data_IF_605674647206
#
_entry.id   IF_605674647206
#
_cell.length_a   1.000
_cell.length_b   1.000
_cell.length_c   1.000
_cell.angle_alpha   90.00
_cell.angle_beta   90.00
_cell.angle_gamma   90.00
#
_symmetry.space_group_name_H-M   'P 1'
#
loop_
_entity.id
_entity.type
_entity.pdbx_description
1 polymer ?
#
# COMPACT_ATOMS: atom_id res chain seq x y z
N UNK A 1 -62.37 -4.68 -32.65
CA UNK A 1 -61.77 -4.40 -31.61
C UNK A 1 -60.53 -4.75 -31.16
N UNK A 2 -60.32 -6.31 -32.11
CA UNK A 2 -58.76 -6.84 -31.04
C UNK A 2 -57.58 -6.63 -32.14
N UNK A 3 -57.86 -5.83 -33.22
CA UNK A 3 -56.89 -5.36 -34.08
C UNK A 3 -55.75 -4.17 -33.43
N UNK A 4 -56.35 -3.18 -33.08
CA UNK A 4 -55.99 -2.27 -32.04
C UNK A 4 -55.58 -2.49 -31.11
N UNK A 5 -55.76 -4.01 -30.12
CA UNK A 5 -54.94 -4.19 -29.34
C UNK A 5 -54.32 -4.74 -29.29
N UNK A 6 -53.91 -5.90 -30.50
CA UNK A 6 -52.59 -6.73 -30.79
C UNK A 6 -51.87 -5.48 -31.42
N UNK A 7 -51.78 -4.37 -31.86
CA UNK A 7 -50.93 -3.73 -32.18
C UNK A 7 -50.32 -3.08 -31.34
N UNK A 8 -51.24 -2.53 -30.53
CA UNK A 8 -50.92 -1.95 -28.68
C UNK A 8 -49.94 -2.61 -28.31
N UNK A 9 -50.22 -3.92 -28.35
CA UNK A 9 -48.89 -4.87 -27.36
C UNK A 9 -47.97 -5.24 -28.09
N UNK A 10 -48.03 -5.43 -29.42
CA UNK A 10 -46.43 -5.43 -30.45
C UNK A 10 -45.76 -4.16 -30.15
N UNK A 11 -46.18 -2.87 -30.46
CA UNK A 11 -45.44 -1.59 -29.94
C UNK A 11 -45.10 -1.88 -28.35
N UNK A 12 -45.51 -2.03 -27.41
CA UNK A 12 -45.28 -2.47 -26.34
C UNK A 12 -43.96 -3.64 -25.97
N UNK A 13 -44.33 -4.72 -26.70
CA UNK A 13 -42.99 -5.27 -26.83
C UNK A 13 -41.53 -5.10 -27.41
N UNK A 14 -42.12 -4.50 -28.12
CA UNK A 14 -41.01 -3.38 -29.33
C UNK A 14 -40.02 -2.47 -28.05
N UNK A 15 -40.82 -1.63 -27.34
CA UNK A 15 -40.70 -0.66 -26.24
C UNK A 15 -40.00 -1.56 -25.64
N UNK A 16 -40.40 -2.46 -24.65
CA UNK A 16 -39.79 -3.61 -23.82
C UNK A 16 -37.88 -4.07 -24.33
N UNK A 17 -38.31 -4.51 -25.42
CA UNK A 17 -37.14 -5.41 -26.10
C UNK A 17 -35.53 -3.87 -25.94
N UNK A 18 -35.86 -2.92 -26.88
CA UNK A 18 -34.95 -1.53 -26.73
C UNK A 18 -34.97 -1.03 -25.79
N UNK A 19 -35.78 -0.99 -24.55
CA UNK A 19 -35.44 -0.93 -22.85
C UNK A 19 -34.09 -1.93 -22.39
N UNK A 20 -34.43 -3.67 -22.38
CA UNK A 20 -33.74 -4.10 -22.00
C UNK A 20 -32.71 -4.79 -22.83
N UNK A 21 -32.70 -3.93 -24.20
CA UNK A 21 -31.03 -4.16 -25.32
C UNK A 21 -30.15 -2.48 -24.75
N UNK A 22 -30.71 -1.37 -24.20
CA UNK A 22 -30.21 -0.50 -23.84
C UNK A 22 -29.77 -0.93 -22.41
N UNK A 23 -30.12 -1.60 -20.99
CA UNK A 23 -29.83 -2.14 -19.89
C UNK A 23 -28.73 -3.34 -20.07
N UNK A 24 -28.94 -4.45 -21.13
CA UNK A 24 -27.69 -4.92 -21.36
C UNK A 24 -25.86 -4.06 -21.94
N UNK A 25 -26.27 -3.34 -22.56
CA UNK A 25 -25.32 -2.62 -23.42
C UNK A 25 -24.69 -1.90 -22.37
N UNK A 26 -25.65 -1.13 -21.20
CA UNK A 26 -24.89 -0.02 -20.37
C UNK A 26 -24.29 -0.99 -19.15
N UNK A 27 -24.92 -2.18 -18.59
CA UNK A 27 -24.37 -3.23 -18.01
C UNK A 27 -22.63 -3.53 -18.29
N UNK A 28 -22.82 -4.37 -19.78
CA UNK A 28 -21.33 -4.60 -20.48
C UNK A 28 -20.42 -3.32 -20.37
N UNK A 29 -20.91 -2.21 -20.33
CA UNK A 29 -20.23 -0.82 -20.73
C UNK A 29 -19.43 -0.55 -19.18
N UNK A 30 -20.43 -0.55 -18.16
CA UNK A 30 -20.48 -0.40 -17.07
C UNK A 30 -18.80 -1.47 -16.30
N UNK A 31 -19.42 -2.68 -16.57
CA UNK A 31 -18.31 -4.01 -16.56
C UNK A 31 -17.16 -3.77 -17.15
N UNK A 32 -16.74 -3.17 -17.88
CA UNK A 32 -15.71 -2.97 -18.88
C UNK A 32 -15.24 -1.85 -17.85
N UNK A 33 -16.07 -0.87 -17.62
CA UNK A 33 -15.11 -0.01 -16.66
C UNK A 33 -14.82 -0.15 -15.60
N UNK A 34 -15.65 -0.96 -15.13
CA UNK A 34 -15.04 -1.42 -13.56
C UNK A 34 -13.42 -2.40 -13.33
N UNK A 35 -13.79 -3.74 -15.07
CA UNK A 35 -12.17 -4.11 -14.98
C UNK A 35 -11.48 -2.77 -15.54
N UNK A 36 -11.19 -1.95 -16.13
CA UNK A 36 -10.44 -1.11 -15.99
C UNK A 36 -9.88 -0.36 -14.53
N UNK A 37 -10.85 0.02 -14.54
CA UNK A 37 -10.08 0.95 -12.88
C UNK A 37 -9.57 -0.19 -11.65
N UNK A 38 -10.05 -1.47 -12.12
CA UNK A 38 -9.96 -2.46 -11.12
C UNK A 38 -7.88 -2.99 -11.81
N UNK A 39 -7.91 -2.84 -12.51
CA UNK A 39 -6.43 -3.23 -13.08
C UNK A 39 -5.55 -1.76 -12.99
N UNK A 40 -6.15 -0.56 -13.06
CA UNK A 40 -5.25 0.53 -12.46
C UNK A 40 -4.71 0.52 -11.24
N UNK A 41 -6.23 0.54 -10.25
CA UNK A 41 -5.94 -0.13 -9.19
C UNK A 41 -4.80 -0.86 -8.40
N UNK A 42 -4.75 -2.31 -9.27
CA UNK A 42 -3.83 -2.94 -9.04
C UNK A 42 -2.18 -2.89 -9.42
N UNK A 43 -2.48 -2.06 -10.15
CA UNK A 43 -1.34 -1.30 -11.10
C UNK A 43 -0.24 -0.48 -10.11
N UNK A 44 -1.43 0.18 -9.63
CA UNK A 44 -1.02 1.46 -8.77
C UNK A 44 -0.68 0.83 -7.38
N UNK A 45 -1.00 -0.12 -6.97
CA UNK A 45 -0.55 -1.22 -5.54
C UNK A 45 0.88 -1.52 -6.01
N UNK A 46 1.00 -2.34 -7.05
CA UNK A 46 2.33 -2.67 -7.40
C UNK A 46 3.43 -1.65 -7.62
N UNK A 47 2.98 -0.34 -8.20
CA UNK A 47 3.70 0.41 -8.12
C UNK A 47 4.56 0.72 -6.74
N UNK A 48 3.23 1.04 -5.78
CA UNK A 48 3.79 1.72 -4.58
C UNK A 48 4.75 0.59 -3.59
N UNK A 49 3.92 -0.46 -3.50
CA UNK A 49 4.60 -1.62 -2.87
C UNK A 49 5.95 -2.06 -3.12
N UNK A 50 6.32 -1.75 -4.64
CA UNK A 50 7.32 -2.23 -5.56
C UNK A 50 8.49 -0.96 -4.57
N UNK A 51 8.13 0.56 -4.87
CA UNK A 51 8.79 1.59 -4.32
C UNK A 51 9.42 1.10 -2.70
N UNK A 52 8.41 0.74 -2.27
CA UNK A 52 9.08 0.22 -0.80
C UNK A 52 9.61 -0.92 -0.30
N UNK A 53 9.49 -2.09 -1.49
CA UNK A 53 10.68 -3.47 -1.38
C UNK A 53 11.94 -2.69 -2.24
N UNK A 54 12.07 -1.90 -2.79
CA UNK A 54 13.19 -1.28 -3.17
C UNK A 54 13.69 -0.31 -2.56
N UNK A 55 13.23 0.39 -1.92
CA UNK A 55 13.41 1.06 -0.55
C UNK A 55 14.33 0.24 0.91
N UNK A 56 13.55 -0.69 0.99
CA UNK A 56 13.98 -1.64 2.06
C UNK A 56 15.57 -2.35 1.81
N UNK A 57 15.17 -2.88 -0.08
CA UNK A 57 16.93 -3.85 -0.42
C UNK A 57 17.92 -2.64 -0.42
N UNK A 58 17.31 -1.42 -1.03
CA UNK A 58 18.42 -0.40 -1.18
C UNK A 58 19.35 0.39 0.15
N UNK A 59 18.46 0.46 1.43
CA UNK A 59 19.14 0.51 2.63
C UNK A 59 19.52 -0.68 3.47
N UNK A 60 19.26 -1.95 3.19
CA UNK A 60 20.08 -3.23 3.33
C UNK A 60 21.24 -2.86 2.27
N UNK A 61 21.36 -2.83 1.18
CA UNK A 61 22.21 -3.21 0.56
C UNK A 61 23.94 -2.12 0.86
N UNK A 62 22.97 -0.76 0.86
CA UNK A 62 24.01 0.46 0.60
C UNK A 62 24.05 1.08 2.07
N UNK A 63 23.29 0.94 2.71
CA UNK A 63 23.36 1.42 4.62
C UNK A 63 24.03 0.39 5.43
N UNK A 64 22.97 -0.32 5.52
CA UNK A 64 23.19 -1.24 6.96
C UNK A 64 24.48 -1.92 6.65
N UNK A 65 24.40 -2.72 5.62
CA UNK A 65 25.51 -3.49 5.32
C UNK A 65 26.77 -3.16 5.23
N UNK A 66 26.90 -1.42 4.57
CA UNK A 66 28.21 -0.42 4.72
C UNK A 66 28.24 -0.04 5.89
N UNK A 67 28.06 -0.41 7.26
CA UNK A 67 28.13 -0.63 8.23
C UNK A 67 27.19 1.01 8.82
N UNK A 68 26.52 1.77 8.24
CA UNK A 68 25.28 2.86 8.65
C UNK A 68 26.63 3.76 8.61
N UNK A 69 27.33 4.00 7.41
CA UNK A 69 28.01 4.86 6.59
C UNK A 69 27.37 6.19 5.77
N UNK A 70 27.52 6.89 5.80
CA UNK A 70 27.27 7.76 4.67
C UNK A 70 25.72 8.13 4.90
N UNK A 71 25.09 8.54 5.87
CA UNK A 71 23.66 8.49 6.18
C UNK A 71 22.84 9.66 5.36
N UNK A 72 23.72 10.55 5.80
CA UNK A 72 23.10 11.74 4.88
C UNK A 72 22.59 11.51 3.58
N UNK A 73 23.70 10.50 2.72
CA UNK A 73 23.11 10.06 1.12
C UNK A 73 21.79 9.74 0.82
N UNK A 74 21.97 9.25 2.07
CA UNK A 74 19.95 8.37 1.91
C UNK A 74 19.21 8.91 2.81
N UNK A 75 19.33 10.00 3.29
CA UNK A 75 18.24 11.02 4.01
C UNK A 75 16.94 11.38 2.94
N UNK A 76 17.30 11.90 2.27
CA UNK A 76 16.70 12.82 1.18
C UNK A 76 15.94 11.76 0.48
N UNK A 77 16.63 10.58 -0.14
CA UNK A 77 15.99 9.14 -0.87
C UNK A 77 14.64 8.49 0.53
N UNK A 78 14.87 8.07 1.70
CA UNK A 78 13.97 7.63 2.64
C UNK A 78 12.64 8.53 3.21
N UNK A 79 13.47 9.65 3.23
CA UNK A 79 11.88 10.72 3.15
C UNK A 79 11.33 10.88 2.30
N UNK A 80 11.76 11.12 1.08
CA UNK A 80 10.90 11.15 -0.31
C UNK A 80 9.72 10.22 -0.53
N UNK A 81 10.44 8.63 -0.53
CA UNK A 81 9.79 7.41 -0.52
C UNK A 81 8.39 7.05 0.47
N UNK A 82 9.29 7.14 1.62
CA UNK A 82 8.10 7.36 3.11
C UNK A 82 6.56 8.03 2.89
N UNK A 83 7.29 9.57 2.37
CA UNK A 83 6.19 10.36 2.58
C UNK A 83 5.24 10.50 0.81
N UNK A 84 6.12 9.95 -0.24
CA UNK A 84 5.45 9.65 -1.27
C UNK A 84 4.17 8.25 -1.36
N UNK A 85 5.05 7.18 -0.53
CA UNK A 85 3.49 6.38 -0.14
C UNK A 85 2.79 6.99 0.61
N UNK A 86 2.92 7.77 1.81
CA UNK A 86 1.72 8.41 2.30
C UNK A 86 0.71 9.22 2.17
N UNK A 87 0.98 9.47 0.70
CA UNK A 87 0.16 10.42 -0.75
C UNK A 87 -0.62 9.82 -1.59
N UNK A 88 0.12 8.95 -2.18
CA UNK A 88 -0.15 8.44 -3.29
C UNK A 88 -1.37 7.08 -3.44
N UNK A 89 -1.86 6.77 -2.19
CA UNK A 89 -2.37 5.94 -2.24
C UNK A 89 -4.38 5.53 -1.92
N UNK A 90 -5.17 5.49 -2.20
CA UNK A 90 -6.31 5.26 -1.54
C UNK A 90 -6.10 4.80 0.08
N UNK A 91 -6.67 5.64 0.74
CA UNK A 91 -6.72 5.15 2.11
C UNK A 91 -7.70 3.84 2.69
N UNK A 92 -7.15 2.43 2.88
CA UNK A 92 -7.54 1.59 3.27
C UNK A 92 -6.62 1.20 4.76
N UNK A 93 -7.45 0.46 5.73
CA UNK A 93 -6.66 0.17 6.50
C UNK A 93 -5.26 -0.23 6.75
N UNK A 94 -4.86 -1.36 5.57
CA UNK A 94 -3.60 -1.48 5.10
C UNK A 94 -2.75 -0.37 4.90
N UNK A 95 -2.98 0.29 4.04
CA UNK A 95 -2.06 0.94 3.46
C UNK A 95 -1.87 2.32 4.51
N UNK A 96 -2.55 2.92 5.57
CA UNK A 96 -2.52 3.24 6.52
C UNK A 96 -2.14 2.91 7.58
N UNK A 97 -1.66 1.54 8.29
CA UNK A 97 -1.16 0.95 9.00
C UNK A 97 0.34 0.94 8.42
N UNK A 98 1.01 0.90 7.19
CA UNK A 98 1.89 0.94 6.56
C UNK A 98 2.59 2.69 6.20
N UNK A 99 1.43 3.78 6.33
CA UNK A 99 1.99 4.80 6.13
C UNK A 99 2.57 5.42 7.81
N UNK A 100 1.84 4.95 8.56
CA UNK A 100 2.40 5.11 10.04
C UNK A 100 3.45 4.37 10.49
N UNK A 101 3.56 3.43 9.80
CA UNK A 101 5.06 2.66 10.18
C UNK A 101 6.07 3.63 9.62
N UNK A 102 5.91 3.88 8.12
CA UNK A 102 6.93 4.47 7.36
C UNK A 102 7.28 5.83 8.12
N UNK A 103 6.23 6.97 8.66
CA UNK A 103 6.61 8.22 9.13
C UNK A 103 7.29 7.77 10.46
N UNK A 104 6.10 7.29 11.38
CA UNK A 104 6.41 7.71 12.70
C UNK A 104 7.41 7.08 13.45
N UNK A 105 8.03 5.65 12.77
CA UNK A 105 8.91 4.57 13.08
C UNK A 105 10.03 5.25 11.81
N UNK A 106 9.80 4.48 11.05
CA UNK A 106 10.98 4.63 9.65
C UNK A 106 12.42 5.40 9.58
N UNK A 107 11.31 6.51 8.78
CA UNK A 107 11.75 7.75 8.60
C UNK A 107 12.06 8.76 9.58
N UNK A 108 11.48 8.64 10.83
CA UNK A 108 11.81 9.35 12.05
C UNK A 108 13.38 8.76 12.41
N UNK A 109 13.31 7.31 12.65
CA UNK A 109 14.45 6.73 13.23
C UNK A 109 15.86 7.16 12.40
N UNK A 110 15.30 7.09 10.75
CA UNK A 110 16.61 7.00 9.83
C UNK A 110 17.55 8.50 10.11
N UNK A 111 16.09 9.91 9.56
CA UNK A 111 16.32 11.34 10.61
C UNK A 111 17.11 11.17 11.37
N UNK A 112 17.29 10.64 12.72
CA UNK A 112 18.15 10.95 13.85
C UNK A 112 19.43 9.93 13.62
N UNK A 113 19.61 8.82 13.01
CA UNK A 113 20.43 8.43 12.15
C UNK A 113 21.40 9.44 11.50
N UNK A 114 20.81 9.99 10.97
CA UNK A 114 21.58 10.49 9.81
C UNK A 114 21.86 12.60 10.36
N UNK A 115 21.58 12.52 11.84
CA UNK A 115 21.84 13.71 12.18
C UNK A 115 23.78 13.98 12.24
N UNK A 116 24.19 15.31 11.91
CA UNK A 116 25.63 15.80 12.35
C UNK A 116 26.83 14.78 12.99
N UNK A 117 25.75 15.62 14.28
CA UNK A 117 25.86 14.89 15.58
C UNK A 117 26.17 13.60 16.21
N UNK A 118 24.88 12.90 14.69
CA UNK A 118 24.83 11.84 15.37
C UNK A 118 23.66 11.33 16.31
N UNK A 119 23.17 9.84 16.92
CA UNK A 119 22.32 9.78 17.44
C UNK A 119 23.00 9.66 18.87
N UNK A 120 22.11 9.90 20.15
CA UNK A 120 22.54 10.16 20.91
C UNK A 120 23.25 8.35 21.43
N UNK A 121 22.09 7.42 21.08
CA UNK A 121 22.71 6.04 21.28
C UNK A 121 22.81 5.34 19.83
N UNK A 122 23.43 5.46 18.87
CA UNK A 122 23.86 4.60 17.62
C UNK A 122 23.54 3.27 17.69
N UNK A 123 24.13 2.52 18.56
CA UNK A 123 24.22 0.78 18.66
C UNK A 123 22.73 0.54 18.76
N UNK A 124 22.18 1.25 19.10
CA UNK A 124 20.66 1.05 19.70
C UNK A 124 19.69 1.53 18.89
N UNK A 125 19.61 2.28 17.75
CA UNK A 125 19.15 3.12 16.78
C UNK A 125 19.20 2.08 15.47
N UNK A 126 20.75 1.65 15.53
CA UNK A 126 21.33 1.25 14.13
C UNK A 126 20.43 -0.62 13.97
N UNK A 127 20.53 -1.17 15.69
CA UNK A 127 19.95 -2.63 15.88
C UNK A 127 18.29 -2.02 15.36
N UNK A 128 17.95 -1.52 15.89
CA UNK A 128 16.24 -0.86 15.75
C UNK A 128 15.94 -1.11 14.29
N UNK A 129 16.90 0.28 13.43
CA UNK A 129 16.50 0.40 11.91
C UNK A 129 16.38 -1.35 11.20
N UNK A 130 17.61 -2.11 11.71
CA UNK A 130 18.18 -3.22 10.63
C UNK A 130 17.03 -3.97 11.13
N UNK A 131 16.86 -4.08 11.69
CA UNK A 131 15.39 -5.24 12.37
C UNK A 131 14.06 -4.74 11.76
N UNK A 132 13.54 -3.55 11.67
CA UNK A 132 12.54 -2.71 11.08
C UNK A 132 12.84 -2.68 9.30
N UNK A 133 13.56 -2.99 8.95
CA UNK A 133 14.54 -2.67 7.55
C UNK A 133 14.09 -4.58 7.05
N UNK A 134 14.54 -5.18 8.20
CA UNK A 134 14.60 -7.01 7.59
C UNK A 134 13.08 -7.05 7.34
N UNK A 135 11.89 -7.34 8.47
CA UNK A 135 11.27 -7.10 8.37
C UNK A 135 10.00 -6.61 7.46
N UNK A 136 10.42 -5.10 7.16
CA UNK A 136 9.54 -4.49 5.67
C UNK A 136 9.97 -5.11 4.30
N UNK A 137 11.45 -5.44 4.61
CA UNK A 137 11.77 -5.77 3.59
C UNK A 137 10.97 -7.37 2.94
N UNK A 138 10.74 -8.29 3.81
CA UNK A 138 9.90 -9.30 3.58
C UNK A 138 8.84 -9.11 3.40
N UNK A 139 7.93 -8.50 4.06
CA UNK A 139 6.50 -8.32 4.05
C UNK A 139 6.20 -7.30 2.40
N UNK A 140 7.35 -6.08 2.18
CA UNK A 140 7.00 -5.61 1.02
C UNK A 140 7.00 -6.60 -0.64
N UNK A 141 8.35 -7.46 -0.11
CA UNK A 141 8.54 -8.75 -1.25
C UNK A 141 7.24 -9.46 -1.33
N UNK A 142 6.90 -10.32 -0.02
CA UNK A 142 5.73 -10.84 -0.19
C UNK A 142 4.87 -10.52 -1.11
N UNK A 143 4.31 -9.37 -0.92
CA UNK A 143 3.31 -8.51 -1.44
C UNK A 143 3.15 -8.26 -3.07
N UNK A 144 4.71 -7.90 -3.10
CA UNK A 144 5.39 -7.91 -4.48
C UNK A 144 5.30 -8.93 -5.26
N UNK A 145 5.72 -10.11 -4.36
CA UNK A 145 5.52 -11.56 -5.53
C UNK A 145 3.83 -12.52 -5.29
N UNK A 146 2.81 -11.80 -5.06
CA UNK A 146 1.56 -12.43 -4.96
C UNK A 146 1.34 -12.48 -6.37
N UNK A 147 0.48 -13.30 -6.72
CA UNK A 147 -0.14 -13.52 -7.94
C UNK A 147 -1.09 -12.12 -8.39
N UNK A 148 -1.45 -12.05 -9.61
CA UNK A 148 -2.63 -10.67 -9.86
C UNK A 148 -3.78 -11.03 -9.13
N UNK A 149 -4.71 -12.49 -9.14
CA UNK A 149 -5.43 -12.91 -8.54
C UNK A 149 -5.49 -12.83 -6.73
N UNK A 150 -4.71 -12.77 -6.07
CA UNK A 150 -4.16 -12.72 -5.28
C UNK A 150 -4.38 -10.94 -4.37
N UNK A 151 -3.52 -10.15 -5.08
CA UNK A 151 -3.38 -8.59 -5.08
C UNK A 151 -4.72 -8.33 -5.35
N UNK A 152 -5.90 -9.02 -6.16
CA UNK A 152 -7.19 -8.68 -6.59
C UNK A 152 -8.03 -8.58 -5.06
N UNK A 153 -7.71 -9.91 -4.37
CA UNK A 153 -8.29 -9.78 -2.99
C UNK A 153 -7.45 -8.80 -1.72
N UNK A 154 -6.35 -8.35 -2.01
CA UNK A 154 -6.23 -7.04 -1.01
C UNK A 154 -6.79 -5.82 -1.65
N UNK A 155 -7.88 -5.84 -2.50
CA UNK A 155 -8.64 -4.85 -2.59
C UNK A 155 -10.08 -4.54 -1.84
N UNK A 156 -10.31 -6.16 -1.34
CA UNK A 156 -11.15 -6.34 -0.75
C UNK A 156 -11.20 -6.53 1.09
N UNK A 157 -11.67 -5.53 1.75
CA UNK A 157 -11.25 -5.48 3.69
C UNK A 157 -11.83 -7.08 3.57
N UNK A 158 -12.59 -7.61 3.83
CA UNK A 158 -13.39 -8.91 3.82
C UNK A 158 -12.31 -10.16 3.82
N UNK A 159 -11.86 -9.93 2.53
CA UNK A 159 -11.11 -11.13 2.03
C UNK A 159 -9.78 -11.64 2.67
N UNK A 160 -9.67 -12.92 3.13
CA UNK A 160 -8.52 -13.65 4.09
C UNK A 160 -7.29 -13.25 3.94
N UNK A 161 -6.95 -12.72 2.64
CA UNK A 161 -5.43 -11.90 1.99
C UNK A 161 -5.30 -11.06 2.82
N UNK A 162 -6.37 -9.83 2.84
CA UNK A 162 -6.60 -8.61 2.94
C UNK A 162 -6.28 -8.76 4.35
N UNK A 163 -7.25 -9.66 5.31
CA UNK A 163 -6.97 -9.61 6.86
C UNK A 163 -5.58 -9.56 7.43
N UNK A 164 -4.91 -10.78 6.44
CA UNK A 164 -3.36 -11.58 7.30
C UNK A 164 -2.68 -10.94 6.86
N UNK A 165 -2.99 -9.98 5.56
CA UNK A 165 -1.47 -9.07 5.43
C UNK A 165 -1.60 -8.16 5.91
N UNK A 166 -2.92 -7.36 6.59
CA UNK A 166 -3.28 -5.94 7.11
C UNK A 166 -3.02 -6.14 8.53
N UNK A 167 -3.11 -7.78 8.91
CA UNK A 167 -2.59 -8.34 10.42
C UNK A 167 -1.55 -8.21 10.82
N UNK A 168 -0.33 -8.54 9.64
CA UNK A 168 1.27 -8.09 9.83
C UNK A 168 1.59 -7.02 9.78
N UNK A 169 1.06 -6.27 9.12
CA UNK A 169 1.70 -4.96 8.75
C UNK A 169 1.54 -4.18 10.33
N UNK A 170 -0.02 -4.34 10.59
CA UNK A 170 -0.70 -3.89 11.54
C UNK A 170 0.37 -4.24 12.93
N UNK A 171 0.88 -5.50 12.97
CA UNK A 171 1.87 -5.72 14.09
C UNK A 171 2.83 -5.04 14.18
N UNK A 172 3.92 -5.21 12.94
CA UNK A 172 4.52 -4.27 12.45
C UNK A 172 5.06 -2.78 12.94
N UNK A 173 3.83 -2.21 12.60
CA UNK A 173 3.42 -1.01 12.64
C UNK A 173 3.26 -0.81 14.56
N UNK A 174 2.52 -1.38 15.00
CA UNK A 174 2.67 -1.21 16.86
C UNK A 174 3.87 -1.63 17.21
N UNK A 175 4.42 -2.38 16.50
CA UNK A 175 5.53 -2.74 17.70
C UNK A 175 6.98 -1.97 17.23
N UNK A 176 7.09 -1.15 16.23
CA UNK A 176 8.21 -0.49 15.74
C UNK A 176 7.80 0.97 15.88
N UNK A 177 6.45 1.65 15.83
CA UNK A 177 6.28 2.76 16.58
C UNK A 177 6.71 2.97 18.01
N UNK A 178 6.02 1.49 18.77
CA UNK A 178 6.38 1.71 20.32
C UNK A 178 7.77 1.91 20.70
N UNK A 179 8.70 0.85 19.61
CA UNK A 179 9.92 0.42 20.21
C UNK A 179 10.88 1.94 19.47
N UNK A 180 10.52 2.56 19.00
CA UNK A 180 10.93 3.45 18.15
C UNK A 180 10.73 5.14 19.41
N UNK A 181 9.08 5.16 19.91
CA UNK A 181 8.59 5.96 20.74
C UNK A 181 9.46 6.24 22.12
N UNK A 182 9.87 4.94 22.25
CA UNK A 182 10.94 4.54 23.80
C UNK A 182 12.14 4.33 23.35
N UNK A 183 12.79 3.98 22.16
CA UNK A 183 14.23 4.89 22.12
C UNK A 183 13.81 6.26 21.90
N UNK A 184 12.96 7.21 21.42
CA UNK A 184 13.50 8.67 22.11
C UNK A 184 12.69 9.03 22.81
N UNK A 185 12.08 8.42 23.76
CA UNK A 185 12.14 9.15 25.47
C UNK A 185 13.11 8.67 25.87
N UNK A 186 14.02 7.84 25.92
CA UNK A 186 15.18 7.65 26.52
C UNK A 186 16.35 8.13 26.25
N UNK A 187 16.79 8.35 25.33
CA UNK A 187 17.73 9.02 24.09
C UNK A 187 17.75 10.11 23.17
N UNK A 188 16.26 10.15 22.99
CA UNK A 188 15.83 11.86 22.49
C UNK A 188 16.34 12.78 23.18
N UNK A 189 17.41 13.86 22.14
CA UNK A 189 17.50 15.23 22.79
C UNK A 189 16.22 16.29 23.22
#
# INVERSE_FOLDING_TARGET
MSYFREKKWIIGCIAMAVALSLLVINNIVFYKKYNELKKEVINNMNTEWYQLYYLFDMIDKNYIKNNFQDSGKFRLYVNQICHHFSSTGRPNELTVNMRNLLLNAYDSLFADLSLEEGPLNKEKASELLKNMNDELLMISKEIVDMQDNEKEKLLNPKSSEFIEVNTQVKNLTDKYIKAVDDYFREYGK
#
